data_IF_718537254284
#
_entry.id   IF_718537254284
#
_cell.length_a   1.000
_cell.length_b   1.000
_cell.length_c   1.000
_cell.angle_alpha   90.00
_cell.angle_beta   90.00
_cell.angle_gamma   90.00
#
_symmetry.space_group_name_H-M   'P 1'
#
loop_
_entity.id
_entity.type
_entity.pdbx_description
1 polymer ?
#
# COMPACT_ATOMS: atom_id res chain seq x y z
N UNK A 1 -24.07 -3.33 16.05
CA UNK A 1 -23.11 -2.28 16.43
C UNK A 1 -21.70 -2.76 15.64
N UNK A 2 -21.33 -2.59 14.72
CA UNK A 2 -19.85 -3.29 14.33
C UNK A 2 -19.25 -1.80 13.71
N UNK A 3 -20.32 -1.11 13.26
CA UNK A 3 -19.20 0.28 12.44
C UNK A 3 -18.96 1.62 13.83
N UNK A 4 -17.91 1.10 14.20
CA UNK A 4 -16.98 2.42 15.23
C UNK A 4 -15.72 2.55 14.27
N UNK A 5 -15.17 3.54 13.39
CA UNK A 5 -14.37 3.44 12.16
C UNK A 5 -13.67 3.84 13.07
N UNK A 6 -12.91 3.07 13.96
CA UNK A 6 -11.49 3.55 14.23
C UNK A 6 -10.46 3.29 13.57
N UNK A 7 -10.24 3.63 12.23
CA UNK A 7 -9.07 3.92 11.74
C UNK A 7 -8.03 2.54 11.09
N UNK A 8 -8.45 1.95 10.13
CA UNK A 8 -7.88 0.75 9.60
C UNK A 8 -6.25 0.91 9.14
N UNK A 9 -6.40 2.44 8.94
CA UNK A 9 -4.99 2.34 8.66
C UNK A 9 -5.27 4.41 8.00
N UNK A 10 -3.92 4.92 8.42
CA UNK A 10 -4.27 6.29 7.48
C UNK A 10 -4.28 6.72 6.16
N UNK A 11 -3.68 5.70 5.66
CA UNK A 11 -4.01 5.32 4.05
C UNK A 11 -5.20 5.53 3.57
N UNK A 12 -6.39 5.16 4.77
CA UNK A 12 -7.77 5.27 4.45
C UNK A 12 -8.63 6.91 4.46
N UNK A 13 -7.72 7.89 5.42
CA UNK A 13 -7.95 9.10 6.14
C UNK A 13 -8.96 9.71 4.49
N UNK A 14 -9.50 10.62 4.66
CA UNK A 14 -10.57 10.98 3.46
C UNK A 14 -11.19 10.27 2.15
N UNK A 15 -11.02 9.15 2.78
CA UNK A 15 -11.73 7.80 1.89
C UNK A 15 -13.46 8.03 1.87
N UNK A 16 -13.93 7.89 0.76
CA UNK A 16 -15.30 8.08 0.21
C UNK A 16 -15.92 7.67 1.35
N UNK A 17 -17.29 7.80 1.79
CA UNK A 17 -18.34 7.03 2.92
C UNK A 17 -19.06 6.05 2.16
N UNK A 18 -19.36 6.66 0.61
CA UNK A 18 -20.21 5.84 0.10
C UNK A 18 -20.32 4.67 -0.02
N UNK A 19 -21.64 4.13 -0.32
CA UNK A 19 -21.60 2.33 -0.20
C UNK A 19 -21.49 1.50 -1.16
N UNK A 20 -20.57 2.67 -2.74
CA UNK A 20 -20.22 2.11 -3.70
C UNK A 20 -18.59 1.98 -3.35
N UNK A 21 -18.11 3.04 -2.64
CA UNK A 21 -16.31 3.01 -2.15
C UNK A 21 -16.52 1.91 -1.26
N UNK A 22 -17.71 1.48 -0.15
CA UNK A 22 -17.27 0.41 0.63
C UNK A 22 -17.13 -1.10 0.16
N UNK A 23 -17.81 -1.13 -1.15
CA UNK A 23 -18.49 -2.60 -1.71
C UNK A 23 -16.92 -2.49 -2.58
N UNK A 24 -16.90 -1.65 -3.41
CA UNK A 24 -15.23 -2.01 -3.92
C UNK A 24 -14.38 -2.04 -3.61
N UNK A 25 -13.50 -1.48 -2.11
CA UNK A 25 -12.66 -2.02 -0.93
C UNK A 25 -13.14 -3.01 -0.52
N UNK A 26 -14.17 -3.24 -0.70
CA UNK A 26 -14.92 -5.15 0.23
C UNK A 26 -14.56 -5.73 -0.82
N UNK A 27 -14.56 -5.61 -2.33
CA UNK A 27 -14.09 -6.55 -3.23
C UNK A 27 -12.68 -6.68 -3.87
N UNK A 28 -12.10 -5.67 -3.32
CA UNK A 28 -10.89 -5.22 -3.40
C UNK A 28 -9.42 -6.04 -2.44
N UNK A 29 -9.78 -5.72 -1.34
CA UNK A 29 -9.52 -6.97 -0.41
C UNK A 29 -10.08 -8.63 -0.09
N UNK A 30 -10.53 -8.91 -0.55
CA UNK A 30 -11.27 -10.16 -1.12
C UNK A 30 -10.38 -11.04 -2.11
N UNK A 31 -10.26 -10.01 -3.47
CA UNK A 31 -9.54 -10.57 -4.39
C UNK A 31 -8.38 -10.52 -4.82
N UNK A 32 -7.59 -9.51 -3.42
CA UNK A 32 -6.12 -9.92 -3.60
C UNK A 32 -5.83 -10.84 -2.35
N UNK A 33 -6.40 -10.83 -1.39
CA UNK A 33 -6.43 -12.09 -0.53
C UNK A 33 -6.80 -13.52 -1.47
N UNK A 34 -7.60 -13.82 -2.11
CA UNK A 34 -8.08 -14.96 -2.44
C UNK A 34 -6.32 -15.41 -3.49
N UNK A 35 -6.23 -14.02 -4.46
CA UNK A 35 -4.55 -14.59 -5.29
C UNK A 35 -3.44 -15.13 -4.20
N UNK A 36 -3.13 -13.68 -2.81
CA UNK A 36 -1.73 -14.37 -2.56
C UNK A 36 -2.10 -16.22 -1.56
N UNK A 37 -3.64 -16.29 -1.26
CA UNK A 37 -3.76 -17.92 -1.42
C UNK A 37 -3.83 -18.58 -2.29
N UNK A 38 -3.94 -18.51 -3.43
CA UNK A 38 -3.88 -19.46 -4.32
C UNK A 38 -2.68 -19.91 -5.09
N UNK A 39 -1.86 -18.52 -5.04
CA UNK A 39 -0.66 -18.70 -5.75
C UNK A 39 0.66 -18.91 -4.52
N UNK A 40 0.06 -18.96 -3.08
CA UNK A 40 0.86 -19.53 -1.85
C UNK A 40 1.81 -18.55 -1.75
N UNK A 41 1.39 -17.00 -1.62
CA UNK A 41 2.45 -16.20 -1.54
C UNK A 41 3.11 -15.63 -0.09
N UNK A 42 2.58 -16.19 0.58
CA UNK A 42 2.86 -15.93 2.12
C UNK A 42 4.07 -16.96 2.67
N UNK A 43 5.16 -16.54 3.03
CA UNK A 43 6.17 -16.93 3.59
C UNK A 43 6.05 -16.22 5.30
N UNK A 44 5.50 -17.14 6.33
CA UNK A 44 5.12 -16.45 7.66
C UNK A 44 5.98 -16.01 8.61
N UNK A 45 6.09 -14.52 8.69
CA UNK A 45 7.52 -13.85 9.20
C UNK A 45 8.26 -13.32 7.85
N UNK A 46 8.05 -13.52 7.19
CA UNK A 46 8.62 -12.86 5.61
C UNK A 46 8.82 -11.04 5.61
N UNK A 47 9.63 -10.93 4.76
CA UNK A 47 9.27 -9.16 4.42
C UNK A 47 9.17 -8.93 3.18
N UNK A 48 8.39 -8.35 2.72
CA UNK A 48 7.69 -7.92 1.46
C UNK A 48 8.16 -6.63 1.04
N UNK A 49 8.68 -6.45 -0.11
CA UNK A 49 9.11 -5.05 -0.48
C UNK A 49 8.14 -4.15 -1.46
N UNK A 50 7.50 -3.46 -1.52
CA UNK A 50 6.18 -2.81 -1.88
C UNK A 50 6.47 -1.94 -3.00
N UNK A 51 6.80 -1.59 -4.28
CA UNK A 51 7.49 -1.14 -4.93
C UNK A 51 6.68 -0.45 -5.60
N UNK A 52 6.52 1.04 -5.38
CA UNK A 52 5.43 1.81 -5.56
C UNK A 52 6.11 3.22 -6.79
N UNK A 53 5.30 3.24 -7.84
CA UNK A 53 5.62 3.98 -9.19
C UNK A 53 4.92 5.17 -9.03
N UNK A 54 4.55 5.37 -8.01
CA UNK A 54 3.50 7.24 -7.99
C UNK A 54 2.37 6.52 -8.44
N UNK A 55 1.51 5.25 -9.42
CA UNK A 55 0.84 5.33 -9.78
C UNK A 55 -0.79 4.93 -9.01
N UNK A 56 -1.70 4.74 -9.40
CA UNK A 56 -3.23 4.35 -8.32
C UNK A 56 -2.82 3.22 -8.23
N UNK A 57 -2.69 2.42 -9.15
CA UNK A 57 -2.69 0.74 -8.73
C UNK A 57 -1.34 0.47 -7.74
N UNK A 58 0.00 1.01 -7.83
CA UNK A 58 0.65 0.90 -6.88
C UNK A 58 0.52 1.44 -4.92
N UNK A 59 0.07 2.49 -5.38
CA UNK A 59 -1.15 3.17 -3.73
C UNK A 59 -2.59 2.56 -3.60
N UNK A 60 -3.07 1.67 -4.52
CA UNK A 60 -3.87 0.92 -4.32
C UNK A 60 -3.71 -0.54 -3.41
N UNK A 61 -2.76 -1.41 -4.16
CA UNK A 61 -2.06 -2.52 -3.43
C UNK A 61 -1.45 -1.91 -2.36
N UNK A 62 -0.97 -1.06 -1.98
CA UNK A 62 -0.54 -0.63 -0.63
C UNK A 62 -1.71 -0.74 0.50
N UNK A 63 -2.39 0.10 0.39
CA UNK A 63 -3.75 0.18 1.02
C UNK A 63 -4.20 -0.90 1.30
N UNK A 64 -4.30 -1.64 -0.03
CA UNK A 64 -5.08 -3.09 0.40
C UNK A 64 -4.34 -3.97 1.15
N UNK A 65 -3.05 -4.20 1.36
CA UNK A 65 -2.43 -4.53 2.04
C UNK A 65 -1.92 -4.75 3.25
N UNK A 66 -1.81 -3.41 3.91
CA UNK A 66 -1.81 -2.58 5.28
C UNK A 66 -3.42 -2.70 6.30
N UNK A 67 -4.28 -2.99 4.83
CA UNK A 67 -5.50 -3.64 5.59
C UNK A 67 -5.21 -5.26 5.97
N UNK A 68 -5.09 -6.13 4.78
CA UNK A 68 -5.29 -7.09 5.45
C UNK A 68 -4.10 -7.56 6.65
N UNK A 69 -2.87 -6.64 6.38
CA UNK A 69 -2.08 -6.66 7.56
C UNK A 69 -2.82 -6.63 9.23
N UNK A 70 -3.40 -5.30 8.67
CA UNK A 70 -4.70 -4.48 10.18
C UNK A 70 -5.52 -6.33 10.54
N UNK A 71 -6.16 -6.54 9.29
CA UNK A 71 -6.84 -7.66 9.64
C UNK A 71 -6.37 -9.12 10.14
N UNK A 72 -5.25 -8.90 10.48
CA UNK A 72 -4.68 -10.14 10.66
C UNK A 72 -4.39 -11.45 9.74
N UNK A 73 -4.39 -10.70 8.62
CA UNK A 73 -4.50 -11.99 7.14
C UNK A 73 -3.49 -11.57 6.72
N UNK A 74 -2.27 -10.89 6.91
CA UNK A 74 -1.08 -10.85 6.61
C UNK A 74 0.02 -10.97 7.17
N UNK A 75 0.76 -11.66 7.79
CA UNK A 75 1.33 -12.26 8.53
C UNK A 75 2.97 -11.98 7.82
N UNK A 76 3.29 -11.05 7.24
CA UNK A 76 4.51 -10.88 6.24
C UNK A 76 4.84 -9.15 7.42
N UNK A 77 6.11 -8.61 7.50
CA UNK A 77 6.11 -7.09 7.12
C UNK A 77 6.46 -6.74 5.81
N UNK A 78 5.56 -5.26 5.98
CA UNK A 78 5.53 -4.76 4.59
C UNK A 78 6.78 -3.66 4.93
N UNK A 79 7.52 -2.85 3.87
CA UNK A 79 8.71 -1.92 3.52
C UNK A 79 7.61 -1.25 2.24
N UNK A 80 7.24 -0.11 2.20
CA UNK A 80 7.49 0.45 0.72
C UNK A 80 8.57 0.64 0.05
N UNK A 81 8.87 1.14 -1.17
CA UNK A 81 10.14 0.92 -1.58
C UNK A 81 9.92 2.37 -2.98
N UNK A 82 10.97 3.22 -3.15
CA UNK A 82 10.68 3.82 -4.73
C UNK A 82 12.31 4.13 -5.26
N UNK A 83 11.89 3.93 -5.95
CA UNK A 83 13.20 4.17 -6.93
C UNK A 83 12.57 5.54 -7.36
N UNK A 84 13.65 6.62 -7.24
CA UNK A 84 14.12 8.21 -8.20
C UNK A 84 15.01 7.52 -9.47
N UNK A 85 14.88 7.60 -10.61
CA UNK A 85 15.56 7.01 -11.68
C UNK A 85 16.51 8.67 -12.02
N UNK A 86 16.06 9.40 -11.66
CA UNK A 86 17.09 10.83 -12.19
C UNK A 86 15.74 11.50 -13.64
N UNK A 87 15.14 10.68 -13.98
CA UNK A 87 14.21 11.44 -14.91
C UNK A 87 14.10 12.88 -14.78
N UNK A 88 14.35 13.75 -15.23
CA UNK A 88 13.87 15.19 -15.52
C UNK A 88 12.67 15.44 -14.83
N UNK A 89 12.40 16.12 -14.18
CA UNK A 89 11.07 16.86 -13.47
C UNK A 89 10.20 15.83 -12.68
N UNK A 90 11.02 14.60 -12.19
CA UNK A 90 10.35 13.83 -11.35
C UNK A 90 10.41 14.83 -10.12
N UNK A 91 8.87 14.48 -9.47
CA UNK A 91 8.60 15.11 -8.07
C UNK A 91 9.27 14.29 -7.08
N UNK A 92 10.13 14.25 -6.78
CA UNK A 92 11.22 13.22 -5.77
C UNK A 92 10.59 13.47 -4.04
N UNK A 93 10.29 14.53 -4.11
CA UNK A 93 9.80 14.90 -2.46
C UNK A 93 7.93 14.38 -2.33
N UNK A 94 7.30 14.25 -3.32
CA UNK A 94 5.68 13.88 -3.22
C UNK A 94 5.76 12.52 -2.53
N UNK A 95 5.80 11.69 -3.22
CA UNK A 95 5.79 10.67 -2.57
C UNK A 95 6.45 9.96 -1.06
N UNK A 96 7.77 10.50 -1.17
CA UNK A 96 8.25 10.18 0.65
C UNK A 96 7.60 11.07 1.69
N UNK A 97 7.03 12.70 1.32
CA UNK A 97 5.99 13.02 2.35
C UNK A 97 4.78 12.64 2.44
N UNK A 98 4.33 12.02 1.34
CA UNK A 98 3.04 11.35 1.36
C UNK A 98 2.77 9.82 2.22
N UNK A 99 4.34 8.83 2.04
CA UNK A 99 3.96 8.27 2.76
C UNK A 99 4.80 8.50 4.57
N UNK A 100 5.38 9.22 4.78
CA UNK A 100 5.90 9.85 6.11
C UNK A 100 4.51 10.26 6.77
N UNK A 101 3.61 11.32 6.33
CA UNK A 101 2.25 11.70 6.69
C UNK A 101 1.16 10.74 6.81
N UNK A 102 1.36 9.34 5.95
CA UNK A 102 0.81 8.31 6.26
C UNK A 102 1.45 7.27 6.84
N UNK A 103 2.02 7.25 7.68
CA UNK A 103 2.74 6.80 8.86
C UNK A 103 3.51 5.29 7.93
N UNK A 104 3.49 5.08 6.88
CA UNK A 104 4.14 3.69 6.11
C UNK A 104 5.61 3.59 6.46
N UNK A 105 6.01 2.72 6.60
CA UNK A 105 7.39 2.88 6.53
C UNK A 105 8.13 2.37 5.48
N UNK A 106 9.12 2.73 4.99
CA UNK A 106 9.51 2.83 3.18
C UNK A 106 11.31 3.29 3.59
N UNK A 107 11.55 3.30 2.21
CA UNK A 107 12.59 3.24 1.61
C UNK A 107 13.04 4.31 0.56
N UNK A 108 14.11 4.79 -0.05
CA UNK A 108 13.63 6.19 -0.70
C UNK A 108 15.27 5.43 -1.59
N UNK A 109 14.85 4.97 -2.80
CA UNK A 109 16.91 4.75 -3.67
C UNK A 109 16.53 5.79 -4.43
N UNK A 110 17.70 6.39 -4.76
CA UNK A 110 18.06 7.10 -5.98
C UNK A 110 19.38 6.21 -6.47
N UNK A 111 18.76 6.30 -8.30
CA UNK A 111 19.58 5.74 -9.03
C UNK A 111 19.58 6.34 -10.04
N UNK A 112 20.75 7.03 -10.56
CA UNK A 112 20.96 7.69 -12.13
C UNK A 112 21.00 6.56 -12.94
N UNK A 113 19.55 6.55 -13.24
CA UNK A 113 19.76 5.55 -15.33
C UNK A 113 19.43 6.36 -16.19
N UNK A 114 19.53 7.72 -15.98
CA UNK A 114 18.98 8.55 -17.86
C UNK A 114 21.14 8.91 -18.21
N UNK A 115 22.04 8.92 -17.52
CA UNK A 115 23.00 9.64 -17.38
C UNK A 115 24.04 8.69 -18.09
#
# INVERSE_FOLDING_TARGET
>A
MLDQPDDIHPLFHGAPQSTEFRKLRKRLVRQTREAIEQYGMIEPGGKWLICLSGGKDSYTLLAILHELKWRGLLPVELLACNLDQGQPNFPATVLPAFLEKMGVKHRIEYQDTYS
#
